data_IF_104347360258
#
_entry.id   IF_104347360258
#
_cell.length_a   1.000
_cell.length_b   1.000
_cell.length_c   1.000
_cell.angle_alpha   90.00
_cell.angle_beta   90.00
_cell.angle_gamma   90.00
#
_symmetry.space_group_name_H-M   'P 1'
#
loop_
_entity.id
_entity.type
_entity.pdbx_description
1 polymer ?
#
# COMPACT_ATOMS: atom_id res chain seq x y z
N UNK A 1 -51.15 12.81 -11.64
CA UNK A 1 -51.28 11.59 -12.99
C UNK A 1 -50.95 12.28 -14.03
N UNK A 2 -49.80 11.78 -14.57
CA UNK A 2 -49.80 11.35 -16.18
C UNK A 2 -48.16 10.67 -16.37
N UNK A 3 -48.88 9.41 -16.79
CA UNK A 3 -47.77 8.24 -17.36
C UNK A 3 -47.39 8.35 -18.25
N UNK A 4 -46.41 7.82 -19.03
CA UNK A 4 -46.26 6.54 -20.54
C UNK A 4 -44.61 6.22 -20.42
N UNK A 5 -44.16 5.16 -20.69
CA UNK A 5 -43.35 4.60 -20.49
C UNK A 5 -41.95 4.48 -21.71
N UNK A 6 -41.90 2.46 -22.11
CA UNK A 6 -39.88 2.75 -21.69
C UNK A 6 -39.73 1.93 -22.94
N UNK A 7 -38.37 2.24 -23.31
CA UNK A 7 -37.67 1.19 -24.52
C UNK A 7 -36.25 0.50 -23.65
N UNK A 8 -36.32 -0.77 -23.89
CA UNK A 8 -35.41 -1.92 -23.92
C UNK A 8 -34.54 -1.72 -25.12
N UNK A 9 -33.51 -3.24 -25.29
CA UNK A 9 -32.98 -3.79 -26.31
C UNK A 9 -31.32 -4.08 -25.24
N UNK A 10 -30.79 -4.70 -24.89
CA UNK A 10 -30.84 -6.92 -24.91
C UNK A 10 -29.47 -6.47 -26.25
N UNK A 11 -28.89 -7.47 -25.81
CA UNK A 11 -27.66 -8.10 -26.80
C UNK A 11 -26.07 -7.61 -25.83
N UNK A 12 -25.29 -8.81 -26.32
CA UNK A 12 -25.04 -10.13 -26.22
C UNK A 12 -23.75 -10.85 -25.73
N UNK A 13 -23.55 -11.82 -25.13
CA UNK A 13 -22.42 -12.49 -24.75
C UNK A 13 -21.63 -12.98 -25.92
N UNK A 14 -20.34 -13.06 -25.67
CA UNK A 14 -20.01 -14.81 -25.77
C UNK A 14 -18.72 -14.98 -24.89
N UNK A 15 -18.61 -15.52 -24.27
CA UNK A 15 -18.42 -17.15 -23.79
C UNK A 15 -17.17 -17.22 -24.54
N UNK A 16 -15.81 -17.62 -23.75
CA UNK A 16 -14.52 -18.20 -24.40
C UNK A 16 -14.05 -18.69 -23.37
N UNK A 17 -14.49 -20.03 -23.38
CA UNK A 17 -13.74 -20.89 -22.37
C UNK A 17 -12.33 -21.65 -23.65
N UNK A 18 -10.63 -21.31 -22.89
CA UNK A 18 -10.00 -22.02 -23.11
C UNK A 18 -9.21 -23.17 -22.57
N UNK A 19 -8.88 -24.50 -22.87
CA UNK A 19 -8.36 -25.64 -21.83
C UNK A 19 -6.99 -25.50 -21.13
N UNK A 20 -6.21 -26.16 -20.34
CA UNK A 20 -5.44 -26.83 -19.28
C UNK A 20 -4.90 -27.84 -20.60
N UNK A 21 -3.77 -27.99 -20.51
CA UNK A 21 -2.94 -28.83 -20.74
C UNK A 21 -1.41 -28.87 -21.45
N UNK A 22 -0.09 -28.88 -20.88
CA UNK A 22 0.57 -29.52 -21.73
C UNK A 22 2.18 -29.44 -20.65
N UNK A 23 2.22 -30.13 -20.40
CA UNK A 23 3.44 -31.22 -19.35
C UNK A 23 4.38 -31.80 -20.73
N UNK A 24 5.41 -30.48 -20.85
CA UNK A 24 6.63 -31.59 -21.98
C UNK A 24 8.01 -30.89 -20.94
N UNK A 25 8.70 -32.37 -20.37
CA UNK A 25 9.91 -32.83 -20.02
C UNK A 25 11.27 -32.80 -20.74
N UNK A 26 12.32 -32.17 -20.69
CA UNK A 26 13.43 -32.78 -21.11
C UNK A 26 14.22 -32.22 -19.96
N UNK A 27 14.84 -33.90 -19.56
CA UNK A 27 15.31 -34.93 -20.23
C UNK A 27 16.77 -34.39 -20.51
N UNK A 28 17.65 -34.07 -19.48
CA UNK A 28 19.19 -34.07 -19.52
C UNK A 28 20.11 -34.62 -18.59
N UNK A 29 20.29 -36.23 -18.40
CA UNK A 29 21.56 -36.36 -17.90
C UNK A 29 22.82 -36.37 -18.29
N UNK A 30 23.95 -35.44 -17.06
CA UNK A 30 25.06 -35.23 -17.43
C UNK A 30 25.51 -36.18 -16.33
N UNK A 31 26.50 -37.30 -16.41
CA UNK A 31 27.53 -37.88 -15.23
C UNK A 31 28.56 -37.04 -15.84
N UNK A 32 28.79 -36.13 -14.75
CA UNK A 32 30.58 -35.66 -14.47
C UNK A 32 30.85 -36.05 -13.50
N UNK A 33 32.09 -36.95 -14.10
CA UNK A 33 32.90 -37.39 -13.16
C UNK A 33 33.36 -36.46 -11.89
N UNK A 34 33.18 -36.77 -10.74
CA UNK A 34 33.89 -36.42 -9.54
C UNK A 34 35.16 -37.03 -8.82
N UNK A 35 36.29 -35.82 -9.01
CA UNK A 35 37.51 -36.42 -8.91
C UNK A 35 37.63 -36.47 -7.31
N UNK A 36 38.86 -37.61 -6.16
CA UNK A 36 37.95 -37.92 -5.18
C UNK A 36 38.86 -36.55 -4.39
N UNK A 37 37.73 -36.75 -3.07
CA UNK A 37 37.80 -35.50 -1.71
C UNK A 37 39.20 -35.82 -1.46
N UNK A 38 40.52 -34.71 -1.65
CA UNK A 38 41.38 -34.17 -0.25
C UNK A 38 40.63 -33.12 0.63
N UNK A 39 40.30 -34.14 2.08
CA UNK A 39 39.98 -33.36 3.43
C UNK A 39 40.94 -32.12 3.61
N UNK A 40 41.02 -30.88 3.45
CA UNK A 40 41.69 -29.86 3.89
C UNK A 40 41.05 -29.41 5.77
N UNK A 41 41.45 -29.99 6.42
CA UNK A 41 41.04 -29.95 8.18
C UNK A 41 41.18 -28.40 8.59
N UNK A 42 40.15 -27.48 8.71
CA UNK A 42 40.20 -26.46 9.83
C UNK A 42 39.65 -25.66 9.10
N UNK A 43 38.50 -24.89 8.68
CA UNK A 43 38.11 -23.48 9.66
C UNK A 43 36.15 -23.60 9.73
N UNK A 44 36.31 -24.21 10.93
CA UNK A 44 34.87 -23.89 11.58
C UNK A 44 34.49 -22.54 11.81
N UNK A 45 34.55 -21.77 11.01
CA UNK A 45 33.70 -20.15 10.93
C UNK A 45 32.24 -20.40 10.95
N UNK A 46 31.51 -20.97 11.84
CA UNK A 46 30.12 -20.47 12.18
C UNK A 46 29.73 -19.18 11.19
N UNK A 47 28.93 -19.44 9.61
CA UNK A 47 28.91 -18.21 9.07
C UNK A 47 27.27 -17.16 10.59
N UNK A 48 27.82 -16.79 10.88
CA UNK A 48 26.77 -15.78 11.61
C UNK A 48 25.89 -15.62 10.20
N UNK A 49 25.15 -16.56 10.75
CA UNK A 49 23.81 -15.61 9.48
C UNK A 49 23.49 -14.23 10.22
N UNK A 50 23.20 -13.45 9.79
CA UNK A 50 23.20 -11.99 9.97
C UNK A 50 22.09 -11.95 10.74
N UNK A 51 22.03 -11.73 12.61
CA UNK A 51 21.09 -11.42 13.24
C UNK A 51 20.61 -10.27 12.28
N UNK A 52 18.91 -10.76 12.06
CA UNK A 52 18.07 -9.97 11.99
C UNK A 52 17.70 -8.66 12.21
N UNK A 53 18.51 -7.70 11.55
CA UNK A 53 18.90 -6.21 12.04
C UNK A 53 17.92 -5.34 12.76
N UNK A 54 17.53 -5.16 14.04
CA UNK A 54 16.53 -4.30 14.55
C UNK A 54 15.73 -3.65 13.44
N UNK A 55 16.32 -3.11 12.10
CA UNK A 55 15.75 -2.48 10.82
C UNK A 55 14.71 -3.64 9.96
N UNK A 56 15.31 -5.07 9.83
CA UNK A 56 14.44 -5.95 9.47
C UNK A 56 12.82 -6.39 10.04
N UNK A 57 13.36 -6.40 11.97
CA UNK A 57 12.13 -6.93 12.59
C UNK A 57 10.84 -5.95 12.30
N UNK A 58 11.61 -4.12 12.71
CA UNK A 58 10.43 -3.48 12.41
C UNK A 58 9.98 -3.25 11.13
N UNK A 59 10.48 -3.39 10.01
CA UNK A 59 10.11 -3.17 8.41
C UNK A 59 9.20 -4.50 8.71
N UNK A 60 8.90 -5.79 8.96
CA UNK A 60 7.65 -6.31 9.02
C UNK A 60 7.07 -6.21 9.94
N UNK A 61 6.81 -5.80 10.88
CA UNK A 61 5.98 -5.21 12.21
C UNK A 61 5.43 -4.22 11.36
N UNK A 62 5.92 -2.79 10.66
CA UNK A 62 5.34 -2.43 10.71
C UNK A 62 4.46 -1.91 9.14
N UNK A 63 4.89 -2.83 8.21
CA UNK A 63 4.27 -3.01 7.10
C UNK A 63 2.71 -3.10 6.91
N UNK A 64 2.01 -3.27 7.78
CA UNK A 64 0.73 -2.79 7.71
C UNK A 64 -0.01 -2.04 7.93
N UNK A 65 0.70 -1.00 8.79
CA UNK A 65 0.31 0.38 9.24
C UNK A 65 1.14 0.75 7.97
N UNK A 66 1.69 1.07 7.61
CA UNK A 66 2.38 1.02 6.35
C UNK A 66 1.65 0.96 4.84
N UNK A 67 1.53 0.33 4.69
CA UNK A 67 0.21 -0.64 3.49
C UNK A 67 -1.21 0.35 3.81
N UNK A 68 -1.37 0.77 5.24
CA UNK A 68 -3.10 1.39 4.93
C UNK A 68 -2.93 2.89 4.64
N UNK A 69 -1.31 3.56 4.98
CA UNK A 69 -1.22 4.95 4.80
C UNK A 69 -0.97 4.88 3.13
N UNK A 70 -0.24 3.65 2.21
CA UNK A 70 0.13 3.88 0.90
C UNK A 70 -1.42 3.28 0.51
N UNK A 71 -2.32 2.71 0.84
CA UNK A 71 -3.67 2.85 0.03
C UNK A 71 -4.74 3.62 0.10
N UNK A 72 -4.39 4.66 1.51
CA UNK A 72 -5.22 5.50 1.54
C UNK A 72 -4.69 7.03 0.26
N UNK A 73 -3.35 7.06 0.34
CA UNK A 73 -2.46 8.03 -0.53
C UNK A 73 -2.79 7.63 -2.21
N UNK A 74 -2.95 5.98 -2.36
CA UNK A 74 -2.95 6.41 -3.81
C UNK A 74 -4.59 5.97 -4.29
N UNK A 75 -5.02 6.44 -3.19
CA UNK A 75 -6.49 5.96 -3.24
C UNK A 75 -7.05 7.37 -3.76
N UNK A 76 -6.58 8.21 -2.49
CA UNK A 76 -7.21 9.71 -2.61
C UNK A 76 -6.83 10.10 -4.22
N UNK A 77 -5.07 9.89 -4.86
CA UNK A 77 -4.84 10.18 -6.08
C UNK A 77 -6.29 9.64 -7.41
N UNK A 78 -6.25 8.35 -6.78
CA UNK A 78 -7.57 7.35 -8.10
C UNK A 78 -8.66 8.32 -7.83
N UNK A 79 -8.69 8.68 -6.77
CA UNK A 79 -10.42 9.64 -6.28
C UNK A 79 -11.54 8.61 -6.12
N UNK A 80 -10.90 7.45 -5.54
CA UNK A 80 -11.53 6.93 -4.92
C UNK A 80 -12.17 6.90 -3.25
N UNK A 81 -13.50 7.06 -3.27
CA UNK A 81 -13.97 7.80 -2.04
C UNK A 81 -13.99 6.76 -0.65
N UNK A 82 -13.57 5.17 -1.27
CA UNK A 82 -13.54 3.92 -0.26
C UNK A 82 -12.26 4.12 0.61
N UNK A 83 -10.95 5.55 0.66
CA UNK A 83 -10.01 5.26 1.51
C UNK A 83 -10.40 5.60 2.42
N UNK A 84 -11.54 6.45 2.57
CA UNK A 84 -12.36 7.06 3.75
C UNK A 84 -12.55 6.40 5.18
N UNK A 85 -12.99 4.47 4.59
CA UNK A 85 -12.40 3.93 5.37
C UNK A 85 -10.92 3.54 6.32
N UNK A 86 -10.03 4.29 5.74
CA UNK A 86 -8.32 4.38 6.50
C UNK A 86 -8.33 5.43 7.91
N UNK A 87 -9.43 6.38 7.86
CA UNK A 87 -9.37 7.47 8.38
C UNK A 87 -10.31 8.04 9.42
N UNK A 88 -9.93 7.58 11.08
CA UNK A 88 -10.72 7.95 12.24
C UNK A 88 -11.54 9.52 12.07
N UNK A 89 -12.74 9.27 12.89
CA UNK A 89 -13.40 10.64 12.78
C UNK A 89 -12.05 12.02 13.19
N UNK A 90 -11.51 11.86 13.93
CA UNK A 90 -10.47 12.53 14.22
C UNK A 90 -9.83 13.29 13.52
N UNK A 91 -8.71 12.66 12.15
CA UNK A 91 -8.43 12.55 10.68
C UNK A 91 -9.89 13.38 9.94
N UNK A 92 -10.74 12.96 9.77
CA UNK A 92 -11.65 13.38 9.44
C UNK A 92 -11.96 15.28 9.79
N UNK A 93 -11.90 15.36 10.85
CA UNK A 93 -12.43 16.94 11.19
C UNK A 93 -11.63 17.74 11.07
N UNK A 94 -9.92 17.21 10.52
CA UNK A 94 -8.89 18.14 10.58
C UNK A 94 -8.58 18.15 9.00
N UNK A 95 -8.85 16.67 7.97
CA UNK A 95 -8.69 17.46 6.65
C UNK A 95 -9.90 17.27 5.96
N UNK A 96 -10.73 17.39 6.66
CA UNK A 96 -12.20 17.07 5.95
C UNK A 96 -13.44 18.46 6.50
N UNK A 97 -13.16 18.97 7.95
CA UNK A 97 -13.54 20.07 8.63
C UNK A 97 -15.26 19.34 9.14
N UNK A 98 -14.99 18.10 9.10
CA UNK A 98 -15.81 17.33 10.14
C UNK A 98 -15.60 15.67 10.77
N UNK A 99 -16.80 15.50 11.52
CA UNK A 99 -16.46 13.62 11.38
C UNK A 99 -17.67 13.57 10.44
N UNK A 100 -16.93 12.21 10.33
CA UNK A 100 -17.26 11.13 8.67
C UNK A 100 -17.17 12.47 7.28
N UNK A 101 -17.10 13.19 7.64
CA UNK A 101 -17.08 14.38 6.38
C UNK A 101 -16.24 14.24 5.06
N UNK A 102 -15.31 12.97 5.29
CA UNK A 102 -14.20 12.52 4.11
C UNK A 102 -15.63 11.74 2.65
N UNK A 103 -16.34 11.16 2.77
CA UNK A 103 -17.32 10.70 2.46
C UNK A 103 -17.46 11.50 1.07
N UNK A 104 -18.43 12.75 2.03
CA UNK A 104 -19.37 13.69 1.65
C UNK A 104 -18.34 14.80 1.02
N UNK A 105 -17.40 15.35 1.74
CA UNK A 105 -16.43 16.30 1.19
C UNK A 105 -14.74 15.72 0.23
N UNK A 106 -15.19 14.44 -0.20
CA UNK A 106 -13.96 13.84 -0.74
C UNK A 106 -13.46 14.22 -2.26
N UNK A 107 -14.71 14.23 -3.17
CA UNK A 107 -14.33 15.03 -3.99
C UNK A 107 -14.05 16.94 -4.19
N UNK A 108 -14.82 17.40 -3.49
CA UNK A 108 -14.02 18.40 -2.94
C UNK A 108 -12.74 19.02 -2.24
N UNK A 109 -12.35 18.28 -1.38
CA UNK A 109 -11.10 18.19 -0.90
C UNK A 109 -10.47 17.56 -2.11
N UNK A 110 -10.30 16.54 -2.76
CA UNK A 110 -9.66 16.01 -4.09
C UNK A 110 -9.13 16.97 -5.13
N UNK A 111 -10.31 18.19 -5.43
CA UNK A 111 -10.55 19.02 -6.28
C UNK A 111 -9.20 20.23 -5.88
N UNK A 112 -8.92 20.51 -4.53
CA UNK A 112 -7.79 21.34 -4.00
C UNK A 112 -6.61 20.74 -4.48
N UNK A 113 -6.06 19.64 -4.72
CA UNK A 113 -5.23 19.07 -5.19
C UNK A 113 -4.71 19.30 -6.52
N UNK A 114 -3.41 20.05 -6.84
CA UNK A 114 -2.81 20.23 -8.30
C UNK A 114 -2.89 18.96 -8.76
N UNK A 115 -2.96 19.19 -10.22
CA UNK A 115 -2.57 17.88 -11.49
C UNK A 115 -0.86 17.30 -10.72
N UNK A 116 -0.41 18.13 -10.47
CA UNK A 116 1.11 17.94 -10.46
C UNK A 116 1.06 16.89 -9.21
N UNK A 117 0.60 17.07 -8.00
CA UNK A 117 0.03 16.99 -6.00
C UNK A 117 -0.33 15.45 -6.82
N UNK A 118 -1.91 15.40 -7.78
CA UNK A 118 -1.87 13.93 -8.05
C UNK A 118 -0.98 12.94 -8.68
N UNK A 119 -0.27 13.33 -9.60
CA UNK A 119 0.86 12.52 -10.23
C UNK A 119 1.64 12.27 -9.41
N UNK A 120 2.16 13.18 -8.06
CA UNK A 120 2.87 12.55 -7.18
C UNK A 120 2.35 11.43 -6.02
N UNK A 121 1.38 11.66 -5.89
CA UNK A 121 0.31 10.78 -4.96
C UNK A 121 0.36 9.87 -6.10
N UNK A 122 0.29 9.50 -7.10
CA UNK A 122 0.37 8.09 -8.24
C UNK A 122 1.80 7.29 -7.90
N UNK A 123 2.65 8.07 -7.43
CA UNK A 123 3.96 7.82 -7.53
C UNK A 123 4.66 7.50 -6.24
N UNK A 124 3.65 7.59 -5.20
CA UNK A 124 4.27 7.59 -3.99
C UNK A 124 4.44 6.26 -3.32
N UNK A 125 5.64 6.06 -1.91
CA UNK A 125 5.26 4.69 -1.73
C UNK A 125 5.53 4.92 -0.17
N UNK A 126 5.71 4.25 0.75
CA UNK A 126 6.15 4.48 2.14
C UNK A 126 7.04 3.26 2.39
N UNK A 127 7.92 4.13 2.84
CA UNK A 127 9.42 2.93 2.93
C UNK A 127 9.76 2.69 4.36
N UNK A 128 9.28 3.50 5.26
CA UNK A 128 9.73 3.50 6.64
C UNK A 128 8.14 4.34 7.56
N UNK A 129 8.34 3.53 8.63
CA UNK A 129 7.33 4.36 9.76
C UNK A 129 8.00 4.53 10.71
N UNK A 130 8.19 5.12 11.71
CA UNK A 130 8.84 5.39 13.22
C UNK A 130 8.12 5.14 14.70
N UNK A 131 7.68 4.87 15.68
CA UNK A 131 7.20 4.67 16.48
C UNK A 131 6.29 6.07 16.75
N UNK A 132 5.08 5.78 17.13
CA UNK A 132 4.30 6.91 17.09
C UNK A 132 4.46 7.61 18.75
N UNK A 133 3.45 9.03 19.17
CA UNK A 133 3.44 9.09 20.67
C UNK A 133 2.49 8.09 21.15
N UNK A 134 1.58 7.46 20.75
CA UNK A 134 1.03 6.71 21.79
C UNK A 134 1.53 4.82 21.55
N UNK A 135 1.33 4.33 22.80
CA UNK A 135 1.68 2.98 22.39
C UNK A 135 1.10 1.78 21.31
N UNK A 136 2.50 1.15 20.67
CA UNK A 136 1.04 0.74 19.69
C UNK A 136 0.89 1.76 17.99
N UNK A 137 1.36 2.64 18.48
CA UNK A 137 1.10 3.69 17.13
C UNK A 137 2.15 4.05 15.89
N UNK A 138 2.32 4.30 15.52
CA UNK A 138 3.41 4.58 13.92
C UNK A 138 3.10 5.71 13.45
N UNK A 139 3.83 6.25 13.04
CA UNK A 139 3.82 7.79 12.64
C UNK A 139 5.34 7.62 11.26
N UNK A 140 4.56 8.44 10.05
CA UNK A 140 5.32 8.94 9.14
C UNK A 140 4.92 10.45 8.12
N UNK A 141 5.89 10.55 8.49
CA UNK A 141 6.40 12.15 8.15
C UNK A 141 6.56 12.88 6.80
N UNK A 142 5.70 13.45 6.59
CA UNK A 142 5.28 13.77 4.96
C UNK A 142 6.39 13.60 4.23
N UNK A 143 7.92 14.08 4.60
CA UNK A 143 8.78 14.26 3.97
C UNK A 143 9.95 12.73 3.95
N UNK A 144 8.96 12.11 4.84
CA UNK A 144 9.78 10.68 4.45
C UNK A 144 8.60 9.46 3.20
N UNK A 145 8.22 10.09 2.99
CA UNK A 145 7.04 9.45 2.17
C UNK A 145 8.00 9.66 0.55
N UNK A 146 8.20 8.53 -0.19
CA UNK A 146 8.98 8.08 -0.97
C UNK A 146 8.42 8.88 -2.87
N UNK A 147 8.85 9.82 -3.25
CA UNK A 147 8.12 10.24 -4.36
C UNK A 147 8.68 9.81 -5.90
N UNK A 148 8.11 9.24 -6.68
CA UNK A 148 9.22 8.78 -7.95
C UNK A 148 9.27 10.20 -9.01
N UNK A 149 8.60 11.79 -8.32
CA UNK A 149 9.49 12.79 -8.88
C UNK A 149 9.21 13.97 -8.08
N UNK A 150 8.93 14.80 -8.36
CA UNK A 150 8.44 16.23 -7.52
C UNK A 150 7.32 15.79 -6.50
N UNK A 151 7.59 16.15 -5.11
CA UNK A 151 6.59 15.67 -4.07
C UNK A 151 5.63 16.26 -3.86
N UNK A 152 4.31 15.82 -4.13
CA UNK A 152 2.75 16.79 -3.55
C UNK A 152 3.25 17.70 -2.88
N UNK A 153 2.79 18.73 -2.35
CA UNK A 153 2.53 20.00 -1.00
C UNK A 153 1.37 19.43 -0.09
N UNK A 154 1.95 19.37 0.95
CA UNK A 154 0.78 18.87 2.06
C UNK A 154 0.04 20.02 2.35
N UNK A 155 -1.15 20.03 3.20
CA UNK A 155 -2.40 20.84 3.08
C UNK A 155 -3.90 19.64 2.58
N UNK A 156 -4.73 20.03 3.22
CA UNK A 156 -6.25 19.58 3.30
C UNK A 156 -5.99 17.97 3.58
N UNK A 157 -6.35 16.93 2.43
CA UNK A 157 -5.87 15.78 2.89
C UNK A 157 -4.59 14.98 3.49
N UNK A 158 -3.32 16.07 3.01
CA UNK A 158 -2.18 15.61 2.72
C UNK A 158 -1.63 16.73 4.17
N UNK A 159 -1.81 15.58 5.67
CA UNK A 159 -1.00 16.03 6.81
C UNK A 159 0.53 16.27 6.52
N UNK A 160 0.53 17.07 7.34
CA UNK A 160 2.58 17.04 7.60
C UNK A 160 3.00 15.69 7.98
N UNK A 161 1.93 15.23 8.74
CA UNK A 161 2.42 13.74 9.17
C UNK A 161 1.08 12.98 9.42
N UNK A 162 1.35 11.76 9.55
CA UNK A 162 0.54 10.62 9.46
C UNK A 162 0.97 9.47 10.66
N UNK A 163 0.06 9.64 11.75
CA UNK A 163 -0.56 8.81 12.93
C UNK A 163 -1.59 7.81 12.47
N UNK A 164 -0.50 6.62 12.95
CA UNK A 164 -1.37 5.23 12.39
C UNK A 164 -1.35 4.35 13.67
N UNK A 165 -2.90 3.97 14.13
CA UNK A 165 -3.01 3.12 15.03
C UNK A 165 -3.96 1.77 14.44
N UNK A 166 -3.92 0.67 15.31
CA UNK A 166 -4.55 -0.17 15.11
C UNK A 166 -5.81 -0.06 15.69
N UNK A 167 -7.22 -0.47 15.16
CA UNK A 167 -8.54 -0.20 15.38
C UNK A 167 -8.84 -1.25 15.26
N UNK A 168 -9.23 -2.16 15.85
CA UNK A 168 -9.87 -3.58 15.97
C UNK A 168 -8.85 -4.52 15.19
N UNK A 169 -9.19 -5.24 13.52
CA UNK A 169 -8.85 -5.55 12.66
C UNK A 169 -8.17 -4.89 11.73
N UNK A 170 -8.32 -3.25 12.15
CA UNK A 170 -7.56 -2.25 10.74
C UNK A 170 -7.27 -1.31 11.41
N UNK A 171 -5.93 -0.62 10.53
CA UNK A 171 -5.03 0.44 10.63
C UNK A 171 -6.23 1.58 9.97
N UNK A 172 -5.73 2.82 10.79
CA UNK A 172 -6.15 3.72 10.72
C UNK A 172 -5.02 5.15 10.83
N UNK A 173 -5.70 6.33 10.02
CA UNK A 173 -4.97 7.44 10.22
C UNK A 173 -5.95 7.97 11.38
N UNK A 174 -4.81 8.47 12.14
CA UNK A 174 -5.59 9.34 13.64
C UNK A 174 -5.33 10.85 13.49
N UNK A 175 -4.15 11.32 13.37
CA UNK A 175 -3.95 12.35 13.31
C UNK A 175 -2.13 13.11 12.83
#
# INVERSE_FOLDING_TARGET
>A
MHARPPRAAALLVPLFVLPLLGLGACGGQDEVTMPPLTPEPGDSQFLDAPEPTASAASAKETLPARLALFKYLRGLAAGNAKVCAYLTPAYQREAFGGPAACRTGFAAARAKLRPQDIAALRGVTVPACEPGPGDGEYTVRFEDLAWKGEPARPGGPLAASFTLRKTGAYWQITV
#
